data_IF_725240975458
#
_entry.id   IF_725240975458
#
_cell.length_a   1.000
_cell.length_b   1.000
_cell.length_c   1.000
_cell.angle_alpha   90.00
_cell.angle_beta   90.00
_cell.angle_gamma   90.00
#
_symmetry.space_group_name_H-M   'P 1'
#
loop_
_entity.id
_entity.type
_entity.pdbx_description
1 polymer ?
#
# COMPACT_ATOMS: atom_id res chain seq x y z
N UNK A 1 18.07 -37.50 13.90
CA UNK A 1 18.51 -37.80 12.71
C UNK A 1 17.64 -37.12 11.12
N UNK A 2 16.66 -37.95 10.34
CA UNK A 2 16.09 -37.28 9.52
C UNK A 2 14.27 -36.32 9.62
N UNK A 3 14.37 -36.57 11.03
CA UNK A 3 13.05 -35.40 11.15
C UNK A 3 13.96 -34.38 11.95
N UNK A 4 15.01 -34.70 12.69
CA UNK A 4 15.84 -33.02 13.03
C UNK A 4 16.07 -31.94 11.43
N UNK A 5 16.53 -32.68 10.59
CA UNK A 5 17.16 -31.97 9.26
C UNK A 5 15.86 -32.08 8.57
N UNK A 6 14.57 -32.61 8.60
CA UNK A 6 12.92 -31.60 7.98
C UNK A 6 12.92 -30.60 8.92
N UNK A 7 12.67 -30.50 10.43
CA UNK A 7 12.55 -29.46 11.46
C UNK A 7 13.12 -28.03 10.88
N UNK A 8 14.66 -28.61 10.66
CA UNK A 8 15.67 -27.64 10.99
C UNK A 8 15.47 -26.90 8.97
N UNK A 9 14.93 -27.78 8.37
CA UNK A 9 14.77 -27.28 6.64
C UNK A 9 13.35 -26.48 6.45
N UNK A 10 12.58 -26.86 7.29
CA UNK A 10 11.77 -25.88 7.65
C UNK A 10 11.18 -24.61 8.42
N UNK A 11 11.94 -24.49 9.52
CA UNK A 11 12.66 -23.57 10.60
C UNK A 11 13.11 -22.08 8.98
N UNK A 12 13.96 -22.87 8.43
CA UNK A 12 14.93 -21.79 7.42
C UNK A 12 13.66 -21.23 6.51
N UNK A 13 13.31 -22.36 5.91
CA UNK A 13 12.33 -21.70 4.92
C UNK A 13 10.84 -20.81 5.29
N UNK A 14 10.75 -21.13 6.85
CA UNK A 14 9.52 -20.10 7.48
C UNK A 14 10.36 -18.70 7.55
N UNK A 15 11.63 -19.20 7.80
CA UNK A 15 12.39 -17.53 7.90
C UNK A 15 12.62 -16.70 6.68
N UNK A 16 13.22 -17.40 5.84
CA UNK A 16 13.43 -16.94 4.05
C UNK A 16 11.80 -16.38 4.05
N UNK A 17 11.00 -17.08 4.29
CA UNK A 17 9.52 -16.46 3.55
C UNK A 17 8.73 -15.52 4.73
N UNK A 18 9.63 -15.29 5.97
CA UNK A 18 8.80 -14.11 6.48
C UNK A 18 10.21 -12.57 6.33
N UNK A 19 11.29 -13.02 5.81
CA UNK A 19 12.30 -11.90 5.44
C UNK A 19 11.86 -11.62 3.70
N UNK A 20 11.68 -12.68 3.04
CA UNK A 20 10.83 -11.61 1.56
C UNK A 20 9.69 -11.43 1.78
N UNK A 21 8.41 -11.22 3.23
CA UNK A 21 7.65 -10.48 3.03
C UNK A 21 8.05 -9.32 3.68
N UNK A 22 9.12 -8.99 4.59
CA UNK A 22 9.34 -7.85 4.94
C UNK A 22 9.97 -7.29 3.62
N UNK A 23 10.81 -7.59 3.28
CA UNK A 23 11.73 -6.95 2.09
C UNK A 23 10.29 -6.61 1.01
N UNK A 24 9.48 -7.16 1.10
CA UNK A 24 8.20 -6.66 -0.25
C UNK A 24 7.71 -5.85 0.35
N UNK A 25 7.38 -5.25 1.73
CA UNK A 25 6.29 -4.56 2.52
C UNK A 25 7.58 -3.42 2.65
N UNK A 26 8.64 -3.17 2.73
CA UNK A 26 9.48 -2.16 2.81
C UNK A 26 9.51 -1.84 1.11
N UNK A 27 9.84 -2.41 0.38
CA UNK A 27 9.87 -2.09 -1.17
C UNK A 27 8.30 -1.27 -1.31
N UNK A 28 7.09 -1.81 -0.75
CA UNK A 28 5.74 -0.85 -1.42
C UNK A 28 5.64 0.20 -0.07
N UNK A 29 6.55 0.29 0.70
CA UNK A 29 6.19 1.30 1.52
C UNK A 29 8.01 2.52 1.17
N UNK A 30 8.41 2.34 0.33
CA UNK A 30 9.40 2.98 -0.43
C UNK A 30 8.82 3.90 -1.34
N UNK A 31 8.50 2.87 -2.20
CA UNK A 31 7.88 3.13 -3.97
C UNK A 31 6.51 4.03 -3.28
N UNK A 32 5.58 3.77 -2.14
CA UNK A 32 4.46 5.00 -1.72
C UNK A 32 4.77 6.36 -1.23
N UNK A 33 6.02 6.35 -0.62
CA UNK A 33 7.09 8.04 -0.34
C UNK A 33 7.51 8.15 -1.06
N UNK A 34 8.02 7.17 -1.99
CA UNK A 34 8.37 8.39 -4.18
C UNK A 34 7.76 8.83 -4.36
N UNK A 35 6.44 8.22 -4.58
CA UNK A 35 4.81 8.36 -5.42
C UNK A 35 4.58 9.74 -4.53
N UNK A 36 4.00 9.76 -3.26
CA UNK A 36 3.70 10.95 -2.96
C UNK A 36 4.33 12.03 -2.76
N UNK A 37 5.70 12.18 -2.72
CA UNK A 37 7.08 12.84 -2.40
C UNK A 37 7.27 13.89 -4.24
N UNK A 38 6.69 13.20 -5.07
CA UNK A 38 6.48 13.83 -6.66
C UNK A 38 5.56 15.62 -6.10
N UNK A 39 6.43 16.51 -6.57
CA UNK A 39 5.29 17.09 -7.14
C UNK A 39 3.94 17.51 -8.02
N UNK A 40 3.75 16.44 -8.64
CA UNK A 40 2.47 15.94 -9.62
C UNK A 40 1.44 15.24 -8.49
N UNK A 41 1.68 15.09 -7.25
CA UNK A 41 1.41 14.43 -6.05
C UNK A 41 0.83 15.38 -4.86
N UNK A 42 1.98 15.84 -4.91
CA UNK A 42 1.93 17.15 -3.72
C UNK A 42 1.05 18.63 -4.11
N UNK A 43 1.03 18.69 -5.29
CA UNK A 43 -0.10 19.75 -5.63
C UNK A 43 -1.28 19.06 -5.16
N UNK A 44 -2.01 18.03 -4.69
CA UNK A 44 -3.63 18.02 -4.69
C UNK A 44 -4.66 18.35 -5.97
N UNK A 45 -3.76 18.76 -6.95
CA UNK A 45 -4.70 18.58 -8.26
C UNK A 45 -5.18 17.34 -8.77
N UNK A 46 -6.12 16.76 -8.91
CA UNK A 46 -6.70 15.91 -8.82
C UNK A 46 -6.10 15.25 -10.83
N UNK A 47 -6.32 16.39 -11.63
CA UNK A 47 -6.27 16.22 -13.07
C UNK A 47 -4.78 15.54 -13.24
N UNK A 48 -4.04 16.30 -12.60
CA UNK A 48 -2.53 16.22 -12.23
C UNK A 48 -1.90 14.94 -11.69
N UNK A 49 -2.95 14.58 -10.56
CA UNK A 49 -2.66 13.22 -9.79
C UNK A 49 -3.00 12.23 -10.27
N UNK A 50 -3.70 12.45 -11.06
CA UNK A 50 -4.48 11.15 -11.56
C UNK A 50 -3.54 10.99 -12.96
N UNK A 51 -3.62 12.04 -13.76
CA UNK A 51 -2.16 11.31 -15.26
C UNK A 51 -0.99 10.80 -14.17
N UNK A 52 -0.41 11.22 -13.10
CA UNK A 52 0.87 10.85 -12.81
C UNK A 52 0.95 9.16 -12.10
N UNK A 53 -0.38 8.65 -11.33
CA UNK A 53 -0.81 7.95 -10.55
C UNK A 53 -1.13 6.89 -11.97
N UNK A 54 -1.52 6.92 -12.85
CA UNK A 54 -2.17 6.17 -14.09
C UNK A 54 -0.66 5.29 -14.60
N UNK A 55 0.75 6.00 -15.00
CA UNK A 55 1.39 6.06 -15.02
C UNK A 55 2.00 4.67 -14.19
N UNK A 56 2.04 5.27 -13.02
CA UNK A 56 2.31 4.08 -11.43
C UNK A 56 2.15 2.78 -12.12
N UNK A 57 0.50 3.20 -12.00
CA UNK A 57 -0.27 1.50 -11.88
C UNK A 57 0.07 0.88 -13.27
N UNK A 58 0.40 1.37 -14.26
CA UNK A 58 0.79 0.86 -15.89
C UNK A 58 1.84 -0.17 -15.33
N UNK A 59 2.84 0.21 -14.55
CA UNK A 59 4.20 -0.10 -14.09
C UNK A 59 4.43 -0.85 -12.80
N UNK A 60 3.68 -0.53 -11.75
CA UNK A 60 3.92 -1.44 -10.77
C UNK A 60 2.75 -2.14 -10.37
N UNK A 61 3.01 -3.40 -9.21
CA UNK A 61 1.85 -4.27 -9.07
C UNK A 61 1.20 -3.95 -8.35
N UNK A 62 0.21 -2.93 -8.66
CA UNK A 62 -0.69 -2.18 -7.19
C UNK A 62 -1.85 -3.23 -7.60
N UNK A 63 -2.93 -3.38 -7.18
CA UNK A 63 -4.36 -3.24 -7.42
C UNK A 63 -5.48 -2.34 -7.25
N UNK A 64 -4.70 -1.22 -7.11
CA UNK A 64 -5.44 0.42 -6.86
C UNK A 64 -4.68 1.13 -6.48
N UNK A 65 -4.83 2.31 -6.85
CA UNK A 65 -4.32 3.79 -6.05
C UNK A 65 -5.61 4.42 -5.97
N UNK A 66 -5.62 5.13 -4.83
CA UNK A 66 -6.06 6.42 -4.60
C UNK A 66 -5.78 8.04 -3.79
N UNK A 67 -5.92 8.80 -3.87
CA UNK A 67 -5.90 10.00 -2.96
C UNK A 67 -6.64 10.31 -2.46
N UNK A 68 -6.58 10.34 -1.17
CA UNK A 68 -7.33 10.31 0.01
C UNK A 68 -7.52 12.09 0.11
N UNK A 69 -8.41 12.60 0.49
CA UNK A 69 -8.66 14.43 0.95
C UNK A 69 -8.87 14.38 2.69
N UNK A 70 -8.39 15.85 3.09
CA UNK A 70 -8.25 15.73 4.68
C UNK A 70 -9.43 15.11 5.23
N UNK A 71 -10.81 15.25 4.66
CA UNK A 71 -12.09 14.95 4.99
C UNK A 71 -12.14 13.42 4.79
N UNK A 72 -11.49 12.48 4.81
CA UNK A 72 -11.36 10.90 4.62
C UNK A 72 -11.78 10.20 3.78
N UNK A 73 -12.09 11.18 2.29
CA UNK A 73 -12.74 10.81 1.04
C UNK A 73 -11.54 10.35 0.02
N UNK A 74 -11.46 9.07 -0.20
CA UNK A 74 -10.57 8.77 -1.57
C UNK A 74 -11.28 8.61 -2.28
N UNK A 75 -10.25 9.33 -3.55
CA UNK A 75 -10.62 9.09 -5.34
C UNK A 75 -9.72 8.20 -5.84
N UNK A 76 -10.27 7.34 -6.49
CA UNK A 76 -9.52 6.23 -7.22
C UNK A 76 -9.46 6.67 -8.45
N UNK A 77 -8.66 5.92 -9.27
CA UNK A 77 -8.27 6.29 -11.12
C UNK A 77 -9.56 6.01 -11.65
N UNK A 78 -10.52 5.34 -11.08
CA UNK A 78 -11.54 4.72 -11.90
C UNK A 78 -12.78 6.14 -11.94
N UNK A 79 -12.34 6.89 -11.26
CA UNK A 79 -13.36 8.13 -10.72
C UNK A 79 -14.30 7.39 -9.42
N UNK A 80 -14.67 6.62 -8.85
CA UNK A 80 -14.93 5.91 -8.15
C UNK A 80 -14.17 6.88 -6.56
N UNK A 81 -15.62 7.36 -5.46
CA UNK A 81 -15.54 7.83 -4.52
C UNK A 81 -15.76 6.70 -3.19
N UNK A 82 -14.59 6.61 -2.29
CA UNK A 82 -15.14 6.14 -1.35
C UNK A 82 -14.78 6.55 0.10
N UNK A 83 -15.56 6.19 1.12
CA UNK A 83 -14.80 7.38 2.66
C UNK A 83 -14.02 6.06 3.03
N UNK A 84 -12.71 6.19 3.83
CA UNK A 84 -11.85 5.40 4.11
C UNK A 84 -11.15 6.51 5.80
N UNK A 85 -11.85 7.62 5.97
CA UNK A 85 -11.37 8.16 6.87
C UNK A 85 -11.38 7.65 8.34
N UNK A 86 -12.34 6.36 8.35
CA UNK A 86 -12.03 5.63 9.49
C UNK A 86 -11.24 4.77 9.62
N UNK A 87 -10.11 4.36 8.29
CA UNK A 87 -9.47 3.15 8.51
C UNK A 87 -8.40 3.85 9.04
N UNK A 88 -7.68 3.49 9.69
CA UNK A 88 -6.23 3.17 10.64
C UNK A 88 -5.29 3.63 9.85
N UNK A 89 -5.05 2.80 8.90
CA UNK A 89 -3.78 3.31 7.81
C UNK A 89 -4.10 4.65 7.45
N UNK A 90 -4.91 4.92 7.03
CA UNK A 90 -5.56 6.52 6.59
C UNK A 90 -5.11 7.79 7.72
N UNK A 91 -5.74 7.21 9.01
CA UNK A 91 -5.28 8.24 10.32
C UNK A 91 -3.87 8.28 9.98
N UNK A 92 -3.25 6.78 10.14
CA UNK A 92 -2.16 7.50 10.57
C UNK A 92 -1.01 8.29 9.06
N UNK A 93 -1.49 8.16 7.80
CA UNK A 93 -1.36 8.62 6.89
C UNK A 93 -1.40 10.23 7.20
N UNK A 94 -2.17 11.00 8.00
CA UNK A 94 -2.66 12.10 7.97
C UNK A 94 -2.30 12.43 8.64
N UNK A 95 -1.55 11.66 9.54
CA UNK A 95 -0.86 12.40 10.88
C UNK A 95 1.00 12.34 10.24
N UNK A 96 0.65 11.69 9.32
CA UNK A 96 2.43 12.25 8.70
C UNK A 96 3.25 11.30 8.58
N UNK A 97 2.51 9.92 9.18
CA UNK A 97 3.35 8.26 8.99
C UNK A 97 3.08 7.30 8.39
N UNK A 98 4.08 7.33 7.46
CA UNK A 98 4.48 6.16 6.58
C UNK A 98 4.09 5.11 6.77
N UNK A 99 2.94 4.07 6.45
CA UNK A 99 2.31 3.12 6.86
C UNK A 99 2.00 1.87 5.95
N UNK A 100 2.06 0.47 6.63
CA UNK A 100 1.39 -0.35 5.64
C UNK A 100 0.25 -1.15 6.56
N UNK A 101 -1.15 -1.17 5.63
CA UNK A 101 -2.17 -1.82 6.83
C UNK A 101 -1.80 -3.35 7.04
N UNK A 102 -2.67 -3.40 8.18
CA UNK A 102 -2.85 -5.35 8.00
C UNK A 102 -3.84 -5.64 7.11
N UNK A 103 -3.89 -7.10 6.69
CA UNK A 103 -4.63 -7.55 5.79
C UNK A 103 -6.40 -7.21 5.76
N UNK A 104 -6.31 -6.34 5.28
CA UNK A 104 -7.73 -5.75 5.79
C UNK A 104 -8.80 -6.58 4.04
N UNK A 105 -10.30 -6.41 4.19
CA UNK A 105 -11.28 -6.55 2.99
C UNK A 105 -11.41 -5.07 2.25
N UNK A 106 -10.65 -4.52 1.35
CA UNK A 106 -10.64 -3.77 0.76
C UNK A 106 -12.00 -2.87 0.17
N UNK A 107 -12.60 -2.01 0.69
CA UNK A 107 -13.80 -1.65 0.12
C UNK A 107 -14.50 -1.29 -1.39
N UNK A 108 -13.06 -0.98 -2.03
CA UNK A 108 -13.12 -0.57 -3.45
C UNK A 108 -13.22 -1.99 -4.12
N UNK A 109 -12.36 -3.02 -3.83
CA UNK A 109 -12.65 -4.86 -4.64
C UNK A 109 -13.27 -5.86 -4.29
N UNK A 110 -13.46 -5.57 -3.24
CA UNK A 110 -13.48 -6.38 -2.13
C UNK A 110 -12.66 -7.71 -1.52
N UNK A 111 -11.88 -7.47 -2.33
CA UNK A 111 -10.41 -8.33 -1.72
C UNK A 111 -9.73 -8.12 -0.84
N UNK A 112 -9.35 -9.38 -0.31
CA UNK A 112 -8.25 -9.38 0.89
C UNK A 112 -6.80 -8.64 0.10
N UNK A 113 -6.36 -7.63 1.26
CA UNK A 113 -5.33 -6.59 0.10
C UNK A 113 -4.49 -5.89 1.72
N UNK A 114 -3.24 -5.75 1.29
CA UNK A 114 -2.79 -4.78 2.45
C UNK A 114 -1.92 -3.50 1.69
N UNK A 115 -2.23 -2.59 2.58
CA UNK A 115 -2.20 -1.23 1.71
C UNK A 115 -1.09 -0.30 2.62
N UNK A 116 -0.47 0.34 1.55
CA UNK A 116 0.70 1.06 2.11
C UNK A 116 0.00 2.50 1.71
N UNK A 117 0.48 3.56 2.83
CA UNK A 117 -0.15 4.77 2.81
C UNK A 117 0.70 6.06 3.20
N UNK A 118 0.79 6.93 2.68
CA UNK A 118 1.53 8.05 2.94
C UNK A 118 0.69 9.31 3.01
N UNK A 119 0.96 10.31 3.74
CA UNK A 119 0.50 11.90 3.59
C UNK A 119 0.69 12.46 2.24
#
# INVERSE_FOLDING_TARGET
>A
MLTEEVEYSLLNKAQDSALLAEERLSTSLSEINAIASRNAISTMDWEIQKTALEQDFERLDYLAFAVVTPDGIARYLDESTIYLGDRNYVQQALEGKSNVSDVIISRATNESVATSAKE
#
